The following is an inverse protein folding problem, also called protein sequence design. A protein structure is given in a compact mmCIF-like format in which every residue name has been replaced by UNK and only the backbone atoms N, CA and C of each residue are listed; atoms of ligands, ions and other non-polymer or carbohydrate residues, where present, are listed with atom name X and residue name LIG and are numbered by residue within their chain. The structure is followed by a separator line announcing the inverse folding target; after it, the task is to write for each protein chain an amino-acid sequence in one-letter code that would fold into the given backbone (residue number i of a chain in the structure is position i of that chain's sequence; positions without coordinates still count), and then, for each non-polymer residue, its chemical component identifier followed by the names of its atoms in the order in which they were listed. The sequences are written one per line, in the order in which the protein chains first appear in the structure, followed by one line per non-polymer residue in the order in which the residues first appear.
data_IF_859472003308
#
_entry.id   IF_859472003308
#
_cell.length_a   1.000
_cell.length_b   1.000
_cell.length_c   1.000
_cell.angle_alpha   90.00
_cell.angle_beta   90.00
_cell.angle_gamma   90.00
#
_symmetry.space_group_name_H-M   'P 1'
#
loop_
_entity.id
_entity.type
_entity.pdbx_description
1 polymer ?
#
# COMPACT_ATOMS: atom_id res chain seq x y z
N UNK A 1 20.51 -1.02 72.03
CA UNK A 1 20.81 0.18 71.94
C UNK A 1 19.46 0.72 71.89
N UNK A 2 18.57 1.98 72.52
CA UNK A 2 17.17 1.93 72.65
C UNK A 2 16.70 2.46 71.28
N UNK A 3 15.44 2.58 71.06
CA UNK A 3 14.46 3.39 70.13
C UNK A 3 15.02 4.92 70.71
N UNK A 4 15.00 5.89 69.69
CA UNK A 4 15.04 7.61 69.67
C UNK A 4 13.53 7.29 69.88
N UNK A 5 13.08 7.15 70.87
CA UNK A 5 11.48 8.36 71.33
C UNK A 5 11.46 9.41 70.47
N UNK A 6 11.01 9.83 69.01
CA UNK A 6 10.62 11.00 69.22
C UNK A 6 9.55 11.55 69.82
N UNK A 7 10.13 12.33 70.79
CA UNK A 7 8.88 13.47 71.62
C UNK A 7 8.01 14.05 70.84
N UNK A 8 6.98 13.57 71.04
CA UNK A 8 5.56 14.11 70.43
C UNK A 8 5.29 15.19 71.55
N UNK A 9 5.93 15.95 70.94
CA UNK A 9 5.69 17.31 71.53
C UNK A 9 4.50 18.08 71.03
N UNK A 10 3.36 18.27 71.63
CA UNK A 10 2.40 18.14 71.33
C UNK A 10 1.89 20.02 71.20
N UNK A 11 2.17 20.43 70.32
CA UNK A 11 2.17 21.50 69.19
C UNK A 11 0.75 21.07 69.19
N UNK A 12 -0.10 21.38 69.65
CA UNK A 12 -1.43 21.95 68.99
C UNK A 12 -1.21 23.10 67.74
N UNK A 13 -0.82 22.51 66.32
CA UNK A 13 -1.22 23.04 65.23
C UNK A 13 -2.55 22.84 65.36
N UNK A 14 -3.62 23.70 66.05
CA UNK A 14 -4.42 24.02 65.49
C UNK A 14 -4.25 25.26 64.08
N UNK A 15 -4.59 24.13 62.97
CA UNK A 15 -4.37 25.11 61.89
C UNK A 15 -5.70 25.54 61.91
N UNK A 16 -5.15 27.19 61.49
CA UNK A 16 -6.00 28.24 61.79
C UNK A 16 -7.37 27.90 60.59
N UNK A 17 -8.68 27.76 61.33
CA UNK A 17 -10.11 27.32 60.73
C UNK A 17 -10.23 27.92 59.02
N UNK A 18 -9.37 28.72 58.90
CA UNK A 18 -9.69 29.39 57.31
C UNK A 18 -8.58 28.48 56.70
N UNK A 19 -7.61 28.53 56.97
CA UNK A 19 -6.24 27.59 56.65
C UNK A 19 -7.05 25.93 55.86
N UNK A 20 -7.67 25.30 56.70
CA UNK A 20 -8.49 24.39 56.71
C UNK A 20 -9.35 24.02 55.86
N UNK A 21 -10.44 25.29 55.59
CA UNK A 21 -11.51 25.51 55.09
C UNK A 21 -10.82 25.49 53.28
N UNK A 22 -9.90 26.42 53.14
CA UNK A 22 -9.05 26.71 51.95
C UNK A 22 -8.54 25.17 51.14
N UNK A 23 -7.96 24.48 51.55
CA UNK A 23 -6.99 23.06 51.44
C UNK A 23 -8.17 21.84 51.26
N UNK A 24 -9.50 22.02 51.94
CA UNK A 24 -10.92 21.49 51.43
C UNK A 24 -11.04 21.68 49.84
N UNK A 25 -11.58 22.78 49.92
CA UNK A 25 -11.62 23.72 48.43
C UNK A 25 -10.97 23.55 47.64
N UNK A 26 -9.53 23.50 47.93
CA UNK A 26 -8.48 23.02 47.09
C UNK A 26 -8.45 21.40 46.75
N UNK A 27 -8.40 20.85 47.52
CA UNK A 27 -9.07 19.26 47.78
C UNK A 27 -9.86 18.80 46.30
N UNK A 28 -11.23 19.08 46.55
CA UNK A 28 -12.08 18.88 45.85
C UNK A 28 -11.72 19.72 44.61
N UNK A 29 -10.91 20.56 44.52
CA UNK A 29 -10.97 21.00 42.64
C UNK A 29 -10.06 20.16 42.50
N UNK A 30 -8.95 19.66 42.92
CA UNK A 30 -7.87 18.72 42.71
C UNK A 30 -8.70 17.18 42.46
N UNK A 31 -9.48 17.09 42.70
CA UNK A 31 -10.47 15.74 42.83
C UNK A 31 -10.98 15.82 41.69
N UNK A 32 -11.59 16.67 41.54
CA UNK A 32 -12.53 17.05 40.53
C UNK A 32 -11.92 17.23 38.84
N UNK A 33 -10.79 17.68 39.22
CA UNK A 33 -9.91 17.84 37.91
C UNK A 33 -9.41 16.17 37.10
N UNK A 34 -8.77 15.66 38.45
CA UNK A 34 -8.20 14.00 38.38
C UNK A 34 -9.55 13.44 37.71
N UNK A 35 -11.05 13.39 38.34
CA UNK A 35 -11.76 12.24 37.52
C UNK A 35 -11.63 12.99 35.70
N UNK A 36 -12.18 14.13 35.56
CA UNK A 36 -11.99 14.82 34.49
C UNK A 36 -10.52 14.04 33.19
N UNK A 37 -9.43 14.52 33.74
CA UNK A 37 -8.51 14.16 33.54
C UNK A 37 -8.46 12.00 33.08
N UNK A 38 -9.00 11.34 34.03
CA UNK A 38 -9.53 10.04 33.97
C UNK A 38 -10.30 9.64 32.64
N UNK A 39 -11.84 10.78 32.80
CA UNK A 39 -12.52 10.21 32.03
C UNK A 39 -11.96 10.13 30.75
N UNK A 40 -11.01 11.66 29.78
CA UNK A 40 -10.57 11.71 28.90
C UNK A 40 -9.44 11.15 28.54
N UNK A 41 -8.75 10.32 29.60
CA UNK A 41 -7.42 9.06 29.41
C UNK A 41 -8.22 7.88 28.46
N UNK A 42 -9.57 7.67 29.54
CA UNK A 42 -10.25 6.36 28.86
C UNK A 42 -10.72 6.28 27.80
N UNK A 43 -10.81 7.51 27.22
CA UNK A 43 -11.93 7.55 25.95
C UNK A 43 -10.86 8.16 24.94
N UNK A 44 -9.47 8.42 25.40
CA UNK A 44 -8.25 8.52 24.38
C UNK A 44 -7.92 7.21 24.10
N UNK A 45 -8.01 6.16 24.91
CA UNK A 45 -7.25 4.86 25.19
C UNK A 45 -8.61 4.06 24.00
N UNK A 46 -9.84 4.28 24.55
CA UNK A 46 -10.40 3.79 23.26
C UNK A 46 -10.88 4.19 21.79
N UNK A 47 -10.25 5.54 21.69
CA UNK A 47 -10.37 5.91 20.75
C UNK A 47 -8.60 5.53 19.88
N UNK A 48 -7.93 5.36 20.63
CA UNK A 48 -6.13 5.07 19.99
C UNK A 48 -7.10 3.77 19.89
N UNK A 49 -7.35 2.58 20.42
CA UNK A 49 -7.52 0.41 20.01
C UNK A 49 -8.87 1.33 18.87
N UNK A 50 -9.63 1.73 18.29
CA UNK A 50 -10.42 1.82 17.67
C UNK A 50 -9.28 2.34 15.99
N UNK A 51 -8.27 3.17 16.36
CA UNK A 51 -7.41 3.74 15.42
C UNK A 51 -6.69 2.24 14.87
N UNK A 52 -5.89 1.82 16.02
CA UNK A 52 -5.04 0.70 15.18
C UNK A 52 -5.73 -0.21 14.45
N UNK A 53 -6.91 -0.75 15.06
CA UNK A 53 -8.17 -1.53 14.58
C UNK A 53 -8.53 -0.85 13.12
N UNK A 54 -8.89 0.14 13.08
CA UNK A 54 -8.69 0.60 11.36
C UNK A 54 -7.61 0.43 10.55
N UNK A 55 -6.37 0.69 11.95
CA UNK A 55 -4.82 0.30 10.76
C UNK A 55 -4.99 -0.78 10.13
N UNK A 56 -5.15 -1.84 11.09
CA UNK A 56 -4.93 -3.24 10.86
C UNK A 56 -5.63 -3.72 10.11
N UNK A 57 -7.08 -3.36 9.43
CA UNK A 57 -8.14 -3.88 8.77
C UNK A 57 -7.61 -2.87 7.24
N UNK A 58 -7.40 -1.97 7.50
CA UNK A 58 -6.44 -0.92 6.59
C UNK A 58 -5.26 -1.49 5.55
N UNK A 59 -4.40 -2.44 6.72
CA UNK A 59 -3.27 -2.87 6.44
C UNK A 59 -3.55 -4.35 5.58
N UNK A 60 -4.30 -4.81 6.27
CA UNK A 60 -4.83 -6.43 5.68
C UNK A 60 -5.68 -6.24 4.47
N UNK A 61 -6.57 -5.41 4.30
CA UNK A 61 -6.95 -5.33 2.84
C UNK A 61 -5.62 -4.79 1.56
N UNK A 62 -4.77 -3.69 1.83
CA UNK A 62 -3.89 -3.36 1.22
C UNK A 62 -3.07 -4.80 0.85
N UNK A 63 -2.73 -5.63 1.84
CA UNK A 63 -1.96 -6.47 1.72
C UNK A 63 -2.44 -7.70 0.63
N UNK A 64 -4.07 -7.92 0.83
CA UNK A 64 -4.73 -8.88 -0.22
C UNK A 64 -4.78 -8.24 -1.40
N UNK A 65 -5.09 -7.10 -1.83
CA UNK A 65 -5.02 -6.34 -2.83
C UNK A 65 -3.80 -6.43 -3.69
N UNK A 66 -2.47 -6.13 -3.00
CA UNK A 66 -1.43 -6.23 -3.61
C UNK A 66 -1.23 -7.54 -3.77
N UNK A 67 -1.77 -8.70 -3.43
CA UNK A 67 -1.78 -9.95 -3.58
C UNK A 67 -2.46 -10.54 -4.54
N UNK A 68 -3.65 -9.91 -5.09
CA UNK A 68 -4.63 -10.60 -5.78
C UNK A 68 -3.96 -9.75 -7.13
N UNK A 69 -3.34 -8.66 -7.27
CA UNK A 69 -2.86 -8.12 -8.22
C UNK A 69 -1.56 -8.54 -8.54
N UNK A 70 -0.79 -9.50 -7.89
CA UNK A 70 0.56 -9.99 -8.06
C UNK A 70 0.34 -11.59 -9.13
N UNK A 71 -1.12 -12.25 -8.49
CA UNK A 71 -1.47 -13.00 -8.98
C UNK A 71 -2.18 -12.83 -10.47
N UNK A 72 -2.57 -11.69 -10.62
CA UNK A 72 -3.50 -11.45 -11.87
C UNK A 72 -2.28 -10.86 -13.02
N UNK A 73 -1.41 -10.01 -12.52
CA UNK A 73 -0.22 -9.73 -13.06
C UNK A 73 0.66 -11.15 -13.74
N UNK A 74 0.89 -12.39 -12.96
CA UNK A 74 1.87 -13.13 -13.04
C UNK A 74 0.89 -14.13 -14.09
N UNK A 75 -0.50 -14.59 -13.79
CA UNK A 75 -0.99 -15.19 -15.04
C UNK A 75 -1.32 -14.58 -16.18
N UNK A 76 -1.11 -13.22 -16.28
CA UNK A 76 -1.36 -12.54 -17.77
C UNK A 76 0.10 -12.65 -18.03
N UNK A 77 1.62 -12.26 -17.56
CA UNK A 77 2.58 -13.11 -17.67
C UNK A 77 2.63 -14.43 -18.50
N UNK A 78 1.93 -14.84 -17.58
CA UNK A 78 2.30 -16.60 -18.11
C UNK A 78 1.64 -16.57 -19.32
N UNK A 79 0.07 -16.29 -19.94
CA UNK A 79 -0.07 -16.77 -21.03
C UNK A 79 0.21 -15.64 -22.03
N UNK A 80 1.15 -14.59 -21.57
CA UNK A 80 1.56 -13.75 -22.71
C UNK A 80 2.74 -14.81 -23.47
N UNK A 81 3.31 -14.88 -21.52
CA UNK A 81 4.92 -15.90 -22.31
C UNK A 81 4.92 -16.76 -23.11
N UNK A 82 3.67 -17.84 -23.17
CA UNK A 82 3.04 -19.07 -23.33
C UNK A 82 3.07 -18.29 -25.27
N UNK A 83 2.21 -17.24 -25.36
CA UNK A 83 1.89 -16.43 -27.04
C UNK A 83 3.58 -16.20 -27.33
N UNK A 84 4.23 -16.17 -26.76
CA UNK A 84 5.40 -15.41 -27.24
C UNK A 84 6.37 -16.61 -27.71
N UNK A 85 6.45 -17.51 -26.71
CA UNK A 85 6.95 -19.23 -27.10
C UNK A 85 6.16 -19.60 -28.60
N UNK A 86 5.13 -20.09 -28.15
CA UNK A 86 4.67 -20.59 -29.30
C UNK A 86 4.95 -19.59 -30.91
N UNK A 87 5.21 -18.14 -31.09
CA UNK A 87 4.85 -17.42 -31.99
C UNK A 87 6.61 -17.47 -32.25
N UNK A 88 7.67 -17.31 -31.24
CA UNK A 88 9.35 -17.96 -31.01
C UNK A 88 9.39 -18.90 -32.27
N UNK A 89 8.85 -19.74 -31.92
CA UNK A 89 9.40 -21.31 -32.53
C UNK A 89 8.42 -21.46 -33.94
N UNK A 90 7.66 -20.33 -33.65
CA UNK A 90 7.20 -20.76 -35.32
C UNK A 90 7.48 -20.23 -36.47
N UNK A 91 7.43 -20.68 -37.71
CA UNK A 91 8.22 -20.29 -38.75
C UNK A 91 7.72 -18.88 -38.76
N UNK A 92 8.86 -17.79 -39.07
CA UNK A 92 8.62 -16.41 -39.45
C UNK A 92 7.26 -16.10 -40.45
N UNK A 93 7.44 -16.72 -41.88
CA UNK A 93 6.16 -16.64 -42.90
C UNK A 93 4.81 -16.82 -42.43
N UNK A 94 4.59 -18.42 -40.88
CA UNK A 94 3.60 -18.12 -40.81
C UNK A 94 2.84 -17.44 -39.72
N UNK A 95 3.90 -16.88 -38.89
CA UNK A 95 3.87 -15.80 -37.81
C UNK A 95 3.30 -14.39 -38.14
N UNK A 96 3.88 -13.95 -39.30
CA UNK A 96 3.61 -13.01 -39.94
C UNK A 96 2.72 -12.95 -40.34
N UNK A 97 2.11 -13.87 -41.36
CA UNK A 97 0.36 -13.77 -41.87
C UNK A 97 -0.50 -13.64 -40.36
N UNK A 98 -0.80 -14.56 -39.39
CA UNK A 98 -1.22 -14.69 -38.24
C UNK A 98 -1.25 -13.54 -37.33
N UNK A 99 0.08 -12.17 -37.30
CA UNK A 99 0.40 -11.10 -36.37
C UNK A 99 -0.33 -10.18 -37.52
N UNK A 100 -0.67 -10.01 -38.74
CA UNK A 100 -1.28 -9.24 -39.80
C UNK A 100 -2.66 -9.27 -39.61
N UNK A 101 -3.03 -10.70 -38.97
CA UNK A 101 -4.92 -10.65 -38.74
C UNK A 101 -5.19 -10.45 -36.96
N UNK A 102 -4.40 -10.45 -36.20
CA UNK A 102 -4.96 -10.19 -35.00
C UNK A 102 -4.93 -8.85 -34.88
N UNK A 103 -5.25 -8.02 -33.51
CA UNK A 103 -5.15 -7.14 -33.23
C UNK A 103 -3.97 -6.40 -33.00
N UNK A 104 -4.17 -4.72 -33.26
CA UNK A 104 -2.77 -4.20 -33.49
C UNK A 104 -2.03 -4.06 -31.84
N UNK A 105 -2.67 -3.93 -31.42
CA UNK A 105 -1.74 -3.72 -29.80
C UNK A 105 -1.42 -5.03 -29.43
N UNK A 106 -2.04 -6.11 -29.49
CA UNK A 106 -1.76 -7.81 -29.27
C UNK A 106 -0.49 -8.08 -29.63
N UNK A 107 -0.88 -7.44 -31.42
CA UNK A 107 0.30 -7.87 -32.03
C UNK A 107 1.98 -6.98 -31.74
N UNK A 108 1.84 -6.08 -31.61
CA UNK A 108 3.20 -5.22 -31.09
C UNK A 108 2.98 -5.88 -29.38
N UNK A 109 2.36 -6.08 -28.60
CA UNK A 109 3.08 -6.89 -27.01
C UNK A 109 3.83 -8.39 -27.66
N UNK A 110 2.87 -8.95 -28.33
CA UNK A 110 4.01 -9.99 -28.33
C UNK A 110 5.58 -9.99 -28.94
N UNK A 111 5.37 -8.78 -30.11
CA UNK A 111 6.71 -8.88 -31.00
C UNK A 111 7.53 -8.23 -30.16
N UNK A 112 6.57 -7.40 -29.02
CA UNK A 112 7.64 -6.77 -28.19
C UNK A 112 8.69 -7.55 -27.34
N UNK A 113 8.39 -8.50 -26.70
CA UNK A 113 8.70 -9.57 -26.02
C UNK A 113 9.24 -10.78 -26.69
N UNK A 114 9.52 -10.45 -27.65
CA UNK A 114 10.54 -11.28 -28.62
C UNK A 114 11.63 -10.71 -28.97
N UNK A 115 12.83 -11.85 -29.48
CA UNK A 115 14.30 -11.60 -29.57
C UNK A 115 14.34 -10.40 -30.64
N UNK A 116 15.44 -9.91 -30.93
CA UNK A 116 14.97 -8.71 -32.19
C UNK A 116 15.19 -9.41 -33.44
N UNK A 117 16.41 -10.41 -33.34
CA UNK A 117 16.51 -11.16 -34.87
C UNK A 117 15.28 -12.37 -35.27
N UNK A 118 14.17 -12.71 -33.80
CA UNK A 118 13.03 -12.99 -34.71
C UNK A 118 11.97 -12.18 -35.03
N UNK A 119 12.05 -11.12 -34.33
CA UNK A 119 11.29 -9.90 -35.01
C UNK A 119 11.61 -9.84 -36.34
N UNK A 120 12.99 -8.87 -36.34
CA UNK A 120 13.37 -8.84 -37.70
C UNK A 120 13.19 -10.17 -38.69
N UNK A 121 12.92 -11.10 -38.36
CA UNK A 121 12.96 -12.23 -39.53
C UNK A 121 11.60 -12.34 -39.68
N UNK A 122 10.45 -12.18 -38.77
CA UNK A 122 8.97 -11.99 -38.73
C UNK A 122 8.40 -10.74 -39.55
N UNK A 123 9.02 -9.59 -39.24
CA UNK A 123 8.70 -8.24 -40.08
C UNK A 123 9.40 -8.69 -41.51
N UNK A 124 10.54 -8.71 -41.91
CA UNK A 124 11.11 -9.59 -43.07
C UNK A 124 9.86 -10.03 -44.16
N UNK A 125 9.14 -11.15 -43.58
CA UNK A 125 8.00 -12.16 -44.04
C UNK A 125 6.29 -11.21 -44.38
N UNK A 126 6.24 -10.06 -43.62
CA UNK A 126 5.70 -9.19 -44.05
C UNK A 126 5.85 -8.31 -45.29
N UNK A 127 4.77 -8.22 -45.90
CA UNK A 127 4.30 -6.78 -47.19
C UNK A 127 5.06 -5.39 -45.89
N UNK A 128 6.13 -4.64 -46.63
CA UNK A 128 6.18 -3.70 -46.67
C UNK A 128 5.69 -2.29 -45.35
N UNK A 129 4.21 -2.09 -46.03
CA UNK A 129 3.40 -1.64 -45.46
C UNK A 129 3.08 -2.02 -43.76
N UNK A 130 2.74 -2.87 -43.76
CA UNK A 130 2.42 -3.59 -42.48
C UNK A 130 3.26 -3.87 -41.78
N UNK A 131 4.63 -4.55 -41.96
CA UNK A 131 6.07 -3.90 -41.39
C UNK A 131 6.26 -3.10 -40.98
N UNK A 132 6.20 -2.07 -41.84
CA UNK A 132 6.35 -0.22 -41.37
C UNK A 132 5.71 -0.22 -39.95
N UNK A 133 4.03 -0.13 -40.35
CA UNK A 133 3.04 0.19 -39.04
C UNK A 133 3.38 -0.69 -38.09
N UNK A 134 3.64 -1.80 -37.80
CA UNK A 134 4.20 -2.32 -36.65
C UNK A 134 5.20 -1.90 -36.04
N UNK A 135 6.48 -1.93 -36.88
CA UNK A 135 7.42 -1.47 -36.26
C UNK A 135 7.82 0.07 -36.07
N UNK A 136 6.39 0.70 -36.16
CA UNK A 136 6.42 2.62 -35.71
C UNK A 136 5.48 2.36 -34.84
N UNK A 137 4.40 1.27 -34.12
CA UNK A 137 3.79 1.53 -33.14
C UNK A 137 4.72 0.13 -32.13
N UNK A 138 6.09 -0.43 -32.32
CA UNK A 138 6.98 -0.96 -31.52
C UNK A 138 8.06 0.45 -30.91
N UNK A 139 8.18 1.36 -31.85
CA UNK A 139 8.66 2.56 -31.47
C UNK A 139 8.09 3.35 -30.61
N UNK A 140 6.95 3.01 -30.03
CA UNK A 140 6.22 4.37 -29.26
C UNK A 140 5.48 5.31 -30.52
N UNK A 141 5.91 5.31 -31.91
CA UNK A 141 4.87 6.66 -32.52
C UNK A 141 3.80 6.27 -32.93
N UNK A 142 2.96 7.20 -32.93
CA UNK A 142 1.51 6.88 -33.36
C UNK A 142 1.32 7.07 -34.42
N UNK A 143 0.58 5.78 -35.49
CA UNK A 143 0.14 5.51 -36.70
C UNK A 143 0.19 7.16 -37.53
N UNK A 144 0.40 6.86 -38.52
CA UNK A 144 0.41 8.07 -39.44
C UNK A 144 -1.00 7.63 -40.05
N UNK A 145 -2.33 8.70 -39.41
CA UNK A 145 -3.11 8.63 -40.40
C UNK A 145 -3.20 9.23 -41.48
N UNK A 146 -3.23 8.46 -42.68
CA UNK A 146 -3.75 8.90 -44.16
C UNK A 146 -5.01 8.75 -44.74
#
# INVERSE_FOLDING_TARGET
MPLLSAKVDNATYNCPPEVSDFLLVERERLLQRLRQLESRERELKLLEKKIEEQINALTQLSVEVDEKLKKISAIQDERVKLLVKAYAEMRPAKAAQQLMNMDREMAVKILSQLKSTQVASILSAMPPEKAASLAEALSGYPPKEY
#
